data_IF_762198011058
#
_entry.id   IF_762198011058
#
_cell.length_a   1.000
_cell.length_b   1.000
_cell.length_c   1.000
_cell.angle_alpha   90.00
_cell.angle_beta   90.00
_cell.angle_gamma   90.00
#
_symmetry.space_group_name_H-M   'P 1'
#
loop_
_entity.id
_entity.type
_entity.pdbx_description
1 polymer ?
#
# COMPACT_ATOMS: atom_id res chain seq x y z
N UNK A 1 -3.31 52.35 -62.35
CA UNK A 1 -2.20 52.23 -61.02
C UNK A 1 -3.28 51.32 -60.42
N UNK A 2 -2.67 50.04 -60.60
CA UNK A 2 -3.37 48.52 -59.86
C UNK A 2 -1.93 48.22 -58.99
N UNK A 3 -2.60 48.36 -57.41
CA UNK A 3 -1.88 47.84 -56.66
C UNK A 3 -2.45 46.62 -56.24
N UNK A 4 -1.39 45.77 -56.35
CA UNK A 4 -2.18 44.54 -55.98
C UNK A 4 -1.56 44.15 -54.25
N UNK A 5 -2.78 43.85 -53.32
CA UNK A 5 -2.23 43.25 -52.39
C UNK A 5 -2.07 41.94 -51.99
N UNK A 6 -0.80 41.51 -51.74
CA UNK A 6 -0.52 39.93 -51.20
C UNK A 6 -1.27 39.67 -49.88
N UNK A 7 -2.26 38.67 -49.85
CA UNK A 7 -2.68 38.01 -48.28
C UNK A 7 -1.55 36.78 -48.04
N UNK A 8 -1.04 37.54 -47.26
CA UNK A 8 -0.08 36.37 -46.63
C UNK A 8 -0.60 35.53 -45.28
N UNK A 9 -0.79 33.94 -45.71
CA UNK A 9 -1.27 33.05 -44.70
C UNK A 9 -0.03 32.93 -43.82
N UNK A 10 -0.05 33.05 -42.95
CA UNK A 10 0.40 32.67 -41.84
C UNK A 10 -0.10 31.38 -41.13
N UNK A 11 0.69 30.59 -41.69
CA UNK A 11 0.37 29.26 -40.74
C UNK A 11 0.83 28.59 -39.29
N UNK A 12 -0.05 28.67 -38.33
CA UNK A 12 0.56 28.46 -37.09
C UNK A 12 0.30 27.25 -36.81
N UNK A 13 1.74 26.18 -37.02
CA UNK A 13 1.54 25.18 -36.60
C UNK A 13 2.00 24.75 -34.94
N UNK A 14 0.77 24.79 -34.34
CA UNK A 14 0.43 24.33 -33.17
C UNK A 14 1.44 22.86 -32.58
N UNK A 15 2.33 23.18 -32.50
CA UNK A 15 2.85 21.85 -31.51
C UNK A 15 2.43 21.12 -30.39
N UNK A 16 1.86 20.10 -30.93
CA UNK A 16 0.99 19.54 -29.64
C UNK A 16 1.74 18.77 -29.22
N UNK A 17 2.87 19.04 -28.26
CA UNK A 17 3.59 18.39 -27.22
C UNK A 17 2.73 17.16 -26.64
N UNK A 18 2.59 16.27 -26.95
CA UNK A 18 1.87 15.14 -26.15
C UNK A 18 3.12 14.66 -25.10
N UNK A 19 2.81 15.16 -23.77
CA UNK A 19 3.64 15.02 -22.81
C UNK A 19 3.04 13.36 -21.83
N UNK A 20 3.40 12.25 -22.71
CA UNK A 20 3.10 10.79 -22.19
C UNK A 20 3.43 10.84 -20.85
N UNK A 21 3.12 11.23 -20.11
CA UNK A 21 3.49 10.73 -18.00
C UNK A 21 3.23 9.42 -18.06
N UNK A 22 4.68 9.33 -17.52
CA UNK A 22 5.15 7.84 -17.81
C UNK A 22 4.12 7.15 -16.22
N UNK A 23 2.80 6.93 -15.90
CA UNK A 23 2.57 6.06 -15.05
C UNK A 23 3.23 5.28 -14.74
N UNK A 24 4.35 5.41 -13.67
CA UNK A 24 5.00 3.94 -12.99
C UNK A 24 3.81 3.59 -12.44
N UNK A 25 3.51 2.26 -13.12
CA UNK A 25 2.32 1.34 -12.50
C UNK A 25 2.86 1.13 -11.02
N UNK A 26 2.28 1.15 -10.13
CA UNK A 26 2.27 0.10 -8.64
C UNK A 26 2.02 -1.44 -9.01
N UNK A 27 3.06 -1.96 -9.13
CA UNK A 27 2.62 -3.33 -9.87
C UNK A 27 4.18 -3.84 -8.73
N UNK A 28 3.93 -4.84 -7.99
CA UNK A 28 4.91 -5.77 -7.07
C UNK A 28 5.02 -7.06 -7.53
N UNK A 29 4.07 -7.73 -8.70
CA UNK A 29 3.54 -9.21 -8.78
C UNK A 29 5.12 -9.58 -9.47
N UNK A 30 6.03 -9.04 -9.66
CA UNK A 30 7.53 -9.54 -10.84
C UNK A 30 8.41 -9.28 -9.60
N UNK A 31 8.23 -8.53 -8.68
CA UNK A 31 9.15 -8.03 -7.79
C UNK A 31 10.01 -8.83 -6.36
N UNK A 32 10.69 -9.77 -6.56
CA UNK A 32 11.32 -10.17 -5.86
C UNK A 32 12.43 -9.65 -4.53
N UNK A 33 11.71 -9.47 -3.32
CA UNK A 33 12.37 -9.31 -1.90
C UNK A 33 13.45 -10.05 -1.54
N UNK A 34 14.75 -10.27 -2.42
CA UNK A 34 15.43 -11.05 -1.58
C UNK A 34 16.68 -10.18 -1.62
N UNK A 35 17.51 -9.98 -0.22
CA UNK A 35 18.47 -9.61 -0.11
C UNK A 35 19.75 -9.40 -0.71
N UNK A 36 20.13 -10.69 -1.04
CA UNK A 36 21.26 -10.72 -2.20
C UNK A 36 21.24 -10.21 -3.68
N UNK A 37 19.69 -10.52 -4.19
CA UNK A 37 19.48 -9.84 -5.35
C UNK A 37 20.33 -8.38 -5.64
N UNK A 38 20.88 -8.51 -7.27
CA UNK A 38 21.40 -7.02 -7.43
C UNK A 38 20.47 -6.11 -7.53
N UNK A 39 19.20 -6.51 -8.33
CA UNK A 39 17.83 -5.76 -8.15
C UNK A 39 17.71 -5.33 -7.16
N UNK A 40 17.81 -5.20 -5.92
CA UNK A 40 17.52 -4.62 -4.97
C UNK A 40 18.18 -3.36 -4.73
N UNK A 41 19.78 -3.29 -4.88
CA UNK A 41 20.30 -2.13 -5.06
C UNK A 41 19.98 -1.68 -6.42
N UNK A 42 19.91 -2.28 -6.93
CA UNK A 42 19.66 -1.66 -8.77
C UNK A 42 18.24 -0.94 -8.98
N UNK A 43 16.94 -1.65 -8.66
CA UNK A 43 15.80 -1.47 -8.41
C UNK A 43 15.85 -0.62 -7.37
N UNK A 44 15.96 0.90 -7.52
CA UNK A 44 15.46 2.36 -6.81
C UNK A 44 14.24 1.99 -5.71
N UNK A 45 14.46 0.59 -4.97
CA UNK A 45 13.04 1.30 -4.53
C UNK A 45 12.13 0.38 -4.01
N UNK A 46 12.63 -0.58 -2.74
CA UNK A 46 12.36 -1.15 -1.91
C UNK A 46 12.94 -0.47 -0.66
N UNK A 47 12.31 0.80 -0.30
CA UNK A 47 13.12 1.27 1.10
C UNK A 47 13.01 0.26 2.31
N UNK A 48 11.76 0.06 1.90
CA UNK A 48 11.36 -1.03 3.09
C UNK A 48 12.18 -2.42 3.17
N UNK A 49 12.67 -2.62 2.32
CA UNK A 49 13.55 -3.86 2.14
C UNK A 49 14.61 -3.37 2.88
N UNK A 50 15.41 -2.35 2.82
CA UNK A 50 16.56 -1.34 3.74
C UNK A 50 16.51 -1.37 4.63
N UNK A 51 14.64 -0.62 5.20
CA UNK A 51 14.43 -0.63 6.17
C UNK A 51 14.23 -2.04 7.28
N UNK A 52 13.95 -2.69 6.93
CA UNK A 52 13.64 -4.25 7.43
C UNK A 52 15.51 -4.97 7.71
N UNK A 53 16.11 -4.72 6.98
CA UNK A 53 17.38 -4.86 7.25
C UNK A 53 18.48 -4.33 8.58
N UNK A 54 17.63 -3.02 9.17
CA UNK A 54 18.26 -2.30 10.00
C UNK A 54 18.10 -2.88 11.46
N UNK A 55 17.00 -3.96 11.33
CA UNK A 55 16.18 -4.00 12.37
C UNK A 55 16.95 -5.53 12.86
N UNK A 56 16.95 -6.19 13.98
CA UNK A 56 17.69 -7.11 14.35
C UNK A 56 16.81 -8.07 13.82
N UNK A 57 18.08 -9.82 13.21
CA UNK A 57 17.35 -10.92 13.16
C UNK A 57 16.32 -11.76 13.64
N UNK A 58 15.69 -11.69 14.85
CA UNK A 58 14.94 -12.47 15.89
C UNK A 58 13.66 -11.32 16.14
N UNK A 59 13.88 -10.20 15.51
CA UNK A 59 12.89 -9.15 15.41
C UNK A 59 11.66 -9.93 14.39
N UNK A 60 10.85 -10.09 14.85
CA UNK A 60 10.00 -10.97 13.87
C UNK A 60 9.24 -10.01 12.84
N UNK A 61 8.77 -8.16 13.17
CA UNK A 61 8.03 -7.54 12.79
C UNK A 61 8.65 -6.17 13.51
N UNK A 62 8.49 -5.13 12.79
CA UNK A 62 8.55 -3.62 13.68
C UNK A 62 7.14 -2.76 13.08
N UNK A 63 7.38 -1.98 13.93
CA UNK A 63 6.39 -0.58 13.58
C UNK A 63 7.24 0.92 13.80
N UNK A 64 6.77 1.74 12.44
CA UNK A 64 7.03 2.73 11.66
C UNK A 64 6.42 3.62 11.68
N UNK A 65 6.76 5.26 11.84
CA UNK A 65 5.73 5.96 10.80
C UNK A 65 6.13 5.97 9.80
N UNK A 66 5.32 6.01 9.07
CA UNK A 66 5.52 6.31 7.36
C UNK A 66 5.98 7.64 6.90
N UNK A 67 6.90 7.66 6.37
CA UNK A 67 7.70 8.12 6.15
C UNK A 67 7.03 9.64 4.71
N UNK A 68 6.35 9.07 4.25
CA UNK A 68 5.52 9.74 2.95
C UNK A 68 4.95 11.28 3.60
N UNK A 69 5.34 12.22 3.04
CA UNK A 69 5.19 13.46 3.71
C UNK A 69 3.53 13.78 3.97
N UNK A 70 3.30 13.28 2.87
CA UNK A 70 1.31 13.58 2.31
C UNK A 70 0.58 12.62 3.24
N UNK A 71 1.29 11.44 3.91
CA UNK A 71 0.46 10.84 4.91
C UNK A 71 1.04 10.85 6.64
N UNK A 72 1.29 11.99 7.06
CA UNK A 72 1.87 12.78 8.13
C UNK A 72 0.61 11.60 9.65
N UNK A 73 0.09 11.67 9.48
CA UNK A 73 -0.83 10.01 10.51
C UNK A 73 -0.84 8.68 10.23
N UNK A 74 -0.26 8.07 9.91
CA UNK A 74 0.05 6.88 9.49
C UNK A 74 1.01 6.37 9.89
N UNK A 75 0.82 4.92 10.33
CA UNK A 75 1.90 3.65 10.74
C UNK A 75 2.08 2.67 9.33
N UNK A 76 3.27 2.15 9.76
CA UNK A 76 3.27 0.83 8.91
C UNK A 76 3.62 -0.37 9.68
N UNK A 77 3.30 -1.76 9.83
CA UNK A 77 4.29 -2.55 10.44
C UNK A 77 4.39 -3.49 9.11
N UNK A 78 5.69 -3.56 9.38
CA UNK A 78 5.95 -4.33 8.43
C UNK A 78 7.12 -5.93 9.58
N UNK A 79 6.39 -6.98 8.41
CA UNK A 79 7.42 -7.95 9.17
C UNK A 79 8.86 -8.30 8.78
N UNK A 80 10.00 -8.45 9.48
CA UNK A 80 11.15 -8.67 8.72
C UNK A 80 11.83 -9.61 8.19
N UNK A 81 11.60 -10.27 7.81
CA UNK A 81 11.24 -11.20 6.47
C UNK A 81 10.81 -10.86 5.64
N UNK A 82 12.15 -11.19 4.34
CA UNK A 82 11.69 -11.12 3.09
C UNK A 82 10.62 -12.19 2.20
N UNK A 83 9.46 -11.61 1.58
CA UNK A 83 8.64 -12.12 0.93
C UNK A 83 8.67 -11.73 -0.37
N UNK A 84 8.48 -12.11 -1.50
CA UNK A 84 8.13 -12.04 -2.99
C UNK A 84 7.29 -11.33 -2.74
N UNK A 85 7.11 -10.42 -3.70
CA UNK A 85 6.19 -9.59 -4.24
C UNK A 85 4.57 -9.39 -4.33
N UNK A 86 4.64 -10.60 -4.77
CA UNK A 86 2.89 -11.17 -5.08
C UNK A 86 2.76 -11.55 -4.08
N UNK A 87 1.56 -11.77 -3.25
CA UNK A 87 0.96 -12.61 -2.37
C UNK A 87 1.03 -12.54 -1.01
N UNK A 88 1.98 -11.54 -0.35
CA UNK A 88 3.26 -11.78 0.42
C UNK A 88 2.46 -12.40 2.13
N UNK A 89 0.71 -12.08 1.96
CA UNK A 89 -0.01 -12.80 3.05
C UNK A 89 -0.11 -14.17 3.15
N UNK A 90 -0.34 -14.83 1.58
CA UNK A 90 -0.57 -15.87 1.75
C UNK A 90 1.24 -16.77 2.00
N UNK A 91 2.34 -16.53 1.74
CA UNK A 91 3.27 -16.50 1.61
C UNK A 91 3.90 -16.63 3.20
N UNK A 92 3.24 -15.92 3.99
CA UNK A 92 2.95 -15.82 5.98
C UNK A 92 2.65 -17.13 6.50
N UNK A 93 3.19 -17.76 7.26
CA UNK A 93 2.78 -18.48 8.30
C UNK A 93 1.49 -18.27 9.20
N UNK A 94 1.08 -19.24 9.71
CA UNK A 94 -0.22 -18.44 10.16
C UNK A 94 -0.35 -17.57 11.68
N UNK A 95 1.22 -18.17 12.21
CA UNK A 95 1.13 -16.71 13.22
C UNK A 95 2.04 -16.26 12.93
N UNK A 96 2.71 -15.51 11.75
CA UNK A 96 3.44 -14.62 11.20
C UNK A 96 2.21 -13.63 10.74
N UNK A 97 1.35 -14.00 10.32
CA UNK A 97 0.34 -13.59 9.61
C UNK A 97 -0.77 -12.89 11.15
N UNK A 98 -0.86 -13.49 11.69
CA UNK A 98 -1.58 -13.28 12.88
C UNK A 98 -0.65 -12.61 14.06
N UNK A 99 0.64 -12.34 14.16
CA UNK A 99 1.43 -11.44 14.87
C UNK A 99 1.51 -9.92 14.00
N UNK A 100 1.66 -10.21 12.69
CA UNK A 100 1.25 -8.79 12.20
C UNK A 100 -0.20 -7.73 11.71
N UNK A 101 -1.03 -8.57 12.04
CA UNK A 101 -2.12 -7.95 12.84
C UNK A 101 -2.50 -7.16 13.82
N UNK A 102 -1.93 -8.53 14.94
CA UNK A 102 -1.88 -7.79 15.83
C UNK A 102 -1.61 -6.89 16.57
N UNK A 103 -0.45 -6.81 15.57
CA UNK A 103 0.66 -5.37 15.67
C UNK A 103 0.13 -4.40 15.41
N UNK A 104 -0.67 -4.42 14.06
CA UNK A 104 -1.34 -3.58 13.32
C UNK A 104 -2.80 -2.91 14.40
N UNK A 105 -3.20 -3.75 14.60
CA UNK A 105 -4.18 -4.01 15.94
C UNK A 105 -4.01 -2.76 16.89
N UNK A 106 -3.05 -3.01 17.47
CA UNK A 106 -2.38 -2.43 18.60
C UNK A 106 -2.34 -1.42 18.81
N UNK A 107 -1.23 -0.94 17.86
CA UNK A 107 -1.11 0.58 16.85
C UNK A 107 -2.28 1.44 16.95
N UNK A 108 -3.23 1.12 16.17
CA UNK A 108 -4.10 1.70 15.81
C UNK A 108 -4.61 1.96 16.90
N UNK A 109 -5.14 1.12 18.06
CA UNK A 109 -5.74 1.28 19.31
C UNK A 109 -5.16 1.91 20.11
N UNK A 110 -3.95 2.02 19.83
CA UNK A 110 -3.01 2.80 21.13
C UNK A 110 -3.24 4.49 20.57
N UNK A 111 -2.90 4.42 18.71
CA UNK A 111 -3.09 5.86 18.24
C UNK A 111 -4.06 6.70 18.26
N UNK A 112 -5.65 5.91 17.91
CA UNK A 112 -7.22 6.22 17.67
C UNK A 112 -8.21 5.97 18.38
N UNK A 113 -7.43 4.93 19.84
CA UNK A 113 -9.30 4.19 20.17
C UNK A 113 -9.78 3.52 19.41
N UNK A 114 -11.22 3.69 19.10
CA UNK A 114 -12.18 2.74 18.56
C UNK A 114 -12.50 3.09 16.72
N UNK A 115 -11.63 4.23 16.44
CA UNK A 115 -11.68 5.22 15.41
C UNK A 115 -10.71 4.50 14.54
N UNK A 116 -9.48 3.49 14.69
CA UNK A 116 -8.74 2.69 13.82
C UNK A 116 -9.19 2.08 12.21
N UNK A 117 -8.15 2.00 11.43
CA UNK A 117 -8.35 0.94 10.79
C UNK A 117 -6.95 0.87 10.17
N UNK A 118 -6.88 -0.61 9.39
CA UNK A 118 -5.79 -1.56 8.64
C UNK A 118 -5.89 -1.87 7.44
N UNK A 119 -5.16 -1.33 6.36
CA UNK A 119 -5.41 -1.58 5.39
C UNK A 119 -4.21 -2.36 4.60
N UNK A 120 -4.29 -3.28 3.55
CA UNK A 120 -2.64 -3.38 3.16
C UNK A 120 -3.46 -3.90 1.44
N UNK A 121 -2.70 -3.04 0.72
CA UNK A 121 -2.89 -2.66 -0.90
C UNK A 121 -2.91 -3.99 -1.43
N UNK A 122 -3.87 -4.44 -2.87
CA UNK A 122 -3.32 -5.54 -3.58
C UNK A 122 -1.94 -5.15 -4.30
N UNK A 123 -1.54 -6.39 -4.82
CA UNK A 123 -0.44 -6.29 -5.46
C UNK A 123 -0.15 -5.41 -6.59
N UNK A 124 -1.12 -5.26 -7.39
CA UNK A 124 -0.90 -3.98 -8.63
C UNK A 124 -1.11 -2.77 -8.04
N UNK A 125 -1.28 -2.11 -6.75
CA UNK A 125 -1.59 -0.90 -6.34
C UNK A 125 -0.88 -1.17 -5.20
N UNK A 126 0.31 -1.47 -4.70
CA UNK A 126 1.69 -1.20 -3.92
C UNK A 126 2.53 -1.15 -4.87
N UNK A 127 3.63 -0.15 -3.88
CA UNK A 127 4.79 0.56 -4.85
C UNK A 127 6.05 0.13 -3.96
N UNK A 128 5.88 -0.26 -3.16
CA UNK A 128 6.97 -1.19 -2.30
C UNK A 128 6.97 -2.67 -2.22
N UNK A 129 7.87 -3.47 -2.75
CA UNK A 129 8.01 -5.21 -2.66
C UNK A 129 7.59 -5.65 -1.00
N UNK A 130 8.28 -5.40 -0.31
CA UNK A 130 8.08 -5.97 0.84
C UNK A 130 7.14 -5.40 1.30
N UNK A 131 6.57 -6.56 2.10
CA UNK A 131 4.77 -6.50 2.75
C UNK A 131 5.33 -5.40 3.62
N UNK A 132 4.15 -4.75 3.81
CA UNK A 132 3.80 -3.72 4.50
C UNK A 132 2.22 -3.16 4.88
N UNK A 133 1.83 -3.12 5.97
CA UNK A 133 0.72 -2.89 6.23
C UNK A 133 0.40 -1.45 6.92
N UNK A 134 -0.33 -0.71 6.47
CA UNK A 134 -0.53 0.54 6.71
C UNK A 134 -1.84 0.25 8.15
N UNK A 135 -1.84 1.44 8.78
CA UNK A 135 -2.75 2.08 9.98
C UNK A 135 -2.54 3.31 9.86
N UNK A 136 -4.01 3.72 10.18
CA UNK A 136 -4.36 4.84 10.42
C UNK A 136 -5.85 5.39 10.88
N UNK A 137 -6.15 5.76 11.15
CA UNK A 137 -7.69 6.75 11.65
C UNK A 137 -8.41 6.26 10.06
N UNK A 138 -9.40 5.64 10.46
CA UNK A 138 -10.73 5.59 9.51
C UNK A 138 -11.50 6.77 8.84
N UNK A 139 -11.41 6.88 7.70
CA UNK A 139 -12.33 8.08 7.01
C UNK A 139 -13.24 8.21 7.46
N UNK A 140 -14.19 8.85 8.01
CA UNK A 140 -15.51 8.83 7.48
C UNK A 140 -16.25 8.83 6.57
N UNK A 141 -17.53 7.83 6.51
CA UNK A 141 -18.18 7.49 5.50
C UNK A 141 -17.27 6.87 4.43
N UNK A 142 -16.25 5.86 4.78
CA UNK A 142 -15.74 4.92 4.16
C UNK A 142 -16.56 3.38 4.84
N UNK A 143 -16.77 3.30 5.17
CA UNK A 143 -17.22 2.27 5.95
C UNK A 143 -18.46 1.88 5.07
N UNK A 144 -18.95 0.68 4.32
CA UNK A 144 -19.81 0.47 3.60
C UNK A 144 -20.19 -1.02 4.62
N UNK A 145 -21.81 -1.21 4.18
CA UNK A 145 -22.54 -2.46 4.29
C UNK A 145 -21.86 -4.15 3.19
N UNK A 146 -20.44 -3.46 2.60
CA UNK A 146 -20.46 -5.14 2.39
C UNK A 146 -19.34 -4.83 2.74
N UNK A 147 -18.45 -7.22 3.11
CA UNK A 147 -17.61 -7.34 3.62
C UNK A 147 -18.14 -8.20 4.92
N UNK A 148 -17.19 -8.84 5.66
CA UNK A 148 -17.54 -10.11 6.73
C UNK A 148 -16.99 -9.41 7.59
N UNK A 149 -17.58 -10.25 9.11
CA UNK A 149 -17.58 -9.94 10.40
C UNK A 149 -16.59 -11.36 11.15
N UNK A 150 -15.73 -10.89 11.34
CA UNK A 150 -15.10 -12.01 12.00
C UNK A 150 -14.95 -11.35 13.50
N UNK A 151 -14.79 -12.32 14.18
CA UNK A 151 -14.38 -12.45 16.30
C UNK A 151 -13.30 -12.00 16.32
N UNK A 152 -12.18 -12.12 15.39
CA UNK A 152 -11.01 -11.32 15.89
C UNK A 152 -9.84 -12.02 14.69
N UNK A 153 -8.77 -11.38 14.77
CA UNK A 153 -7.19 -11.79 14.22
C UNK A 153 -7.09 -12.75 13.96
N UNK A 154 -7.22 -13.68 14.44
CA UNK A 154 -6.93 -14.82 14.23
C UNK A 154 -7.93 -15.53 12.97
N UNK A 155 -8.68 -14.93 12.41
CA UNK A 155 -10.62 -15.07 11.75
C UNK A 155 -10.13 -14.21 10.54
N UNK A 156 -8.99 -13.43 10.43
CA UNK A 156 -9.13 -12.74 9.22
C UNK A 156 -8.70 -13.57 7.73
N UNK A 157 -9.20 -13.65 6.88
CA UNK A 157 -9.34 -14.56 5.47
C UNK A 157 -7.68 -14.60 5.17
N UNK A 158 -6.95 -15.46 4.86
CA UNK A 158 -5.64 -15.79 4.11
C UNK A 158 -6.07 -15.00 2.14
N UNK A 159 -5.47 -14.00 2.28
CA UNK A 159 -5.65 -13.24 0.55
C UNK A 159 -4.85 -14.48 -0.07
N UNK A 160 -4.64 -14.61 -1.07
CA UNK A 160 -3.90 -15.35 -2.16
C UNK A 160 -3.88 -15.23 -3.87
N UNK A 161 -5.06 -14.02 -3.62
CA UNK A 161 -5.49 -13.53 -5.21
C UNK A 161 -5.12 -12.60 -5.08
N UNK A 162 -3.97 -11.92 -4.58
CA UNK A 162 -3.17 -10.99 -5.17
C UNK A 162 -4.22 -9.43 -5.09
N UNK A 163 -5.64 -9.77 -4.19
CA UNK A 163 -5.95 -8.40 -3.99
C UNK A 163 -5.80 -7.79 -2.69
N UNK A 164 -6.14 -6.79 -2.26
CA UNK A 164 -6.24 -6.08 -0.94
C UNK A 164 -6.67 -6.56 0.41
N UNK A 165 -6.81 -6.12 1.50
CA UNK A 165 -7.75 -6.21 2.72
C UNK A 165 -7.31 -4.55 3.26
N UNK A 166 -9.08 -4.40 3.51
CA UNK A 166 -8.91 -4.14 4.93
C UNK A 166 -10.06 -3.89 6.01
N UNK A 167 -9.44 -3.68 7.52
CA UNK A 167 -10.24 -3.87 8.19
C UNK A 167 -10.48 -3.46 9.40
N UNK A 168 -11.33 -2.91 10.40
CA UNK A 168 -11.41 -2.18 11.30
C UNK A 168 -12.61 -2.17 12.45
N UNK A 169 -12.51 -2.10 13.31
CA UNK A 169 -13.35 -2.68 14.94
C UNK A 169 -15.20 -2.28 14.68
N UNK A 170 -15.92 -3.12 14.66
CA UNK A 170 -17.15 -2.97 14.57
C UNK A 170 -17.81 -3.60 16.05
N UNK A 171 -17.58 -3.28 17.31
CA UNK A 171 -18.29 -3.67 18.74
C UNK A 171 -17.40 -4.71 19.09
N UNK A 172 -17.55 -5.54 19.48
CA UNK A 172 -16.45 -7.15 19.70
C UNK A 172 -16.00 -7.55 18.58
N UNK A 173 -16.31 -7.18 16.99
CA UNK A 173 -15.90 -7.97 15.88
C UNK A 173 -14.90 -7.06 15.29
N UNK A 174 -14.48 -7.38 14.06
CA UNK A 174 -13.86 -6.64 12.75
C UNK A 174 -14.73 -6.90 11.63
N UNK A 175 -14.50 -5.68 11.43
CA UNK A 175 -15.06 -5.52 10.10
C UNK A 175 -14.60 -5.95 8.71
N UNK A 176 -14.65 -6.60 7.87
CA UNK A 176 -13.59 -6.73 6.51
C UNK A 176 -14.03 -6.96 5.72
N UNK A 177 -13.03 -6.18 4.62
CA UNK A 177 -12.97 -5.82 3.29
C UNK A 177 -12.07 -6.59 2.61
N UNK A 178 -13.06 -7.20 1.39
CA UNK A 178 -11.65 -7.97 0.45
C UNK A 178 -11.95 -7.55 -1.07
N UNK A 179 -10.88 -7.69 -1.91
CA UNK A 179 -11.15 -7.67 -3.38
C UNK A 179 -10.91 -6.49 -3.89
N UNK A 180 -10.57 -5.60 -3.18
CA UNK A 180 -9.86 -4.36 -3.52
C UNK A 180 -8.57 -3.79 -3.84
N UNK A 181 -8.23 -3.45 -5.20
CA UNK A 181 -6.58 -3.11 -5.46
C UNK A 181 -5.66 -2.28 -4.21
N UNK A 182 -6.38 -1.15 -3.99
CA UNK A 182 -6.17 0.34 -3.49
C UNK A 182 -7.35 0.40 -1.74
N UNK A 183 -6.90 -0.19 -1.19
CA UNK A 183 -7.42 -0.21 0.31
C UNK A 183 -6.73 0.43 1.48
N UNK A 184 -5.75 1.26 0.90
CA UNK A 184 -5.32 2.04 1.84
C UNK A 184 -5.83 3.70 1.95
N UNK A 185 -6.88 3.82 0.68
CA UNK A 185 -7.30 5.25 0.90
C UNK A 185 -8.97 5.37 1.62
N UNK A 186 -8.96 4.41 2.15
CA UNK A 186 -10.15 4.44 3.94
C UNK A 186 -9.53 5.20 4.75
N UNK A 187 -8.01 5.38 5.14
CA UNK A 187 -7.20 5.46 6.04
C UNK A 187 -6.84 7.02 6.07
N UNK A 188 -6.95 8.07 7.07
CA UNK A 188 -6.82 9.49 6.72
C UNK A 188 -5.07 9.51 7.01
N UNK A 189 -4.99 10.55 5.48
CA UNK A 189 -3.57 10.86 5.35
C UNK A 189 -3.01 11.45 6.74
#
# INVERSE_FOLDING_TARGET
MNATIMKGTVRFRVLVCALAALFVRADVRDCVCKLDSPALSETKGCSLCIEAEKHLKDEPLFVVHDNDPSKPNRWLVIPRPHYDGSNPLAQMSDAERLAVWNAAIAKGKEAWGDSWAVAMNGDMARRQCHAHIHVGKLLDGKETDQGIFVAGPAQLPKISDGTGIWFHPAGARLHVHLGEQITETVLMR
#
